data_IF_102319319169
#
_entry.id   IF_102319319169
#
_cell.length_a   1.000
_cell.length_b   1.000
_cell.length_c   1.000
_cell.angle_alpha   90.00
_cell.angle_beta   90.00
_cell.angle_gamma   90.00
#
_symmetry.space_group_name_H-M   'P 1'
#
loop_
_entity.id
_entity.type
_entity.pdbx_description
1 polymer ?
#
# COMPACT_ATOMS: atom_id res chain seq x y z
N UNK A 1 9.64 13.48 -2.44
CA UNK A 1 8.76 14.34 -1.76
C UNK A 1 8.87 14.39 -0.34
N UNK A 2 9.22 13.13 0.32
CA UNK A 2 9.39 13.20 1.49
C UNK A 2 10.25 14.40 2.00
N UNK A 3 11.94 14.82 1.01
CA UNK A 3 12.88 15.57 1.47
C UNK A 3 12.11 16.88 1.61
N UNK A 4 11.14 17.30 1.19
CA UNK A 4 10.95 18.76 0.74
C UNK A 4 9.85 18.83 2.32
N UNK A 5 8.83 18.21 2.56
CA UNK A 5 7.75 18.75 3.29
C UNK A 5 8.80 18.91 4.80
N UNK A 6 9.54 17.39 4.76
CA UNK A 6 10.64 17.75 6.44
C UNK A 6 11.29 19.15 6.53
N UNK A 7 11.42 19.61 5.26
CA UNK A 7 12.51 20.90 5.05
C UNK A 7 11.98 22.34 4.98
N UNK A 8 10.32 22.04 5.05
CA UNK A 8 9.91 23.24 5.20
C UNK A 8 8.99 23.04 7.41
N UNK A 9 9.46 22.13 7.51
CA UNK A 9 8.66 21.53 9.45
C UNK A 9 10.15 22.12 9.81
N UNK A 10 11.23 21.77 9.20
CA UNK A 10 12.74 22.16 10.25
C UNK A 10 13.24 23.58 9.96
N UNK A 11 12.79 24.40 8.78
CA UNK A 11 12.70 25.86 8.50
C UNK A 11 12.28 26.46 9.31
N UNK A 12 10.98 26.31 10.13
CA UNK A 12 10.03 27.05 11.20
C UNK A 12 10.93 27.58 12.26
N UNK A 13 11.37 26.08 13.14
CA UNK A 13 11.78 26.02 14.38
C UNK A 13 13.36 26.34 14.70
N UNK A 14 13.67 26.50 13.37
CA UNK A 14 15.43 27.03 13.51
C UNK A 14 15.66 28.62 13.75
N UNK A 15 15.48 28.99 15.17
CA UNK A 15 16.04 30.74 15.10
C UNK A 15 17.42 30.76 14.79
N UNK A 16 17.98 32.14 14.03
CA UNK A 16 19.03 32.16 13.91
C UNK A 16 20.23 32.03 14.30
N UNK A 17 20.71 30.36 14.05
CA UNK A 17 21.83 30.14 14.31
C UNK A 17 22.89 30.62 14.39
N UNK A 18 23.94 31.33 15.38
CA UNK A 18 25.58 32.07 15.69
C UNK A 18 25.99 31.18 14.33
N UNK A 19 26.46 31.51 13.44
CA UNK A 19 27.50 31.52 12.52
C UNK A 19 28.68 30.83 12.84
N UNK A 20 28.83 29.38 12.87
CA UNK A 20 30.12 28.69 13.24
C UNK A 20 30.86 27.37 14.55
N UNK A 21 29.33 27.08 14.77
CA UNK A 21 29.44 25.38 15.22
C UNK A 21 28.67 24.60 14.48
N UNK A 22 29.24 23.46 14.03
CA UNK A 22 28.16 22.55 13.59
C UNK A 22 27.80 21.93 14.47
N UNK A 23 26.11 21.86 14.07
CA UNK A 23 25.37 20.96 15.25
C UNK A 23 25.87 19.88 15.45
N UNK A 24 25.73 19.41 17.06
CA UNK A 24 26.14 18.04 17.52
C UNK A 24 25.55 17.39 16.33
N UNK A 25 25.85 16.21 15.83
CA UNK A 25 25.45 15.15 15.27
C UNK A 25 23.96 14.49 16.17
N UNK A 26 22.95 14.07 15.47
CA UNK A 26 21.76 13.81 15.94
C UNK A 26 22.16 12.80 16.54
N UNK A 27 21.14 12.46 17.95
CA UNK A 27 21.56 11.28 19.28
C UNK A 27 20.36 11.02 19.12
N UNK A 28 19.95 10.05 17.97
CA UNK A 28 18.74 8.82 17.65
C UNK A 28 18.74 7.96 18.79
N UNK A 29 19.94 7.66 19.88
CA UNK A 29 19.56 6.81 20.88
C UNK A 29 19.08 7.57 21.79
N UNK A 30 19.34 8.65 22.37
CA UNK A 30 18.62 9.18 23.62
C UNK A 30 17.15 9.12 23.33
N UNK A 31 16.72 10.13 22.10
CA UNK A 31 15.38 9.89 21.75
C UNK A 31 14.63 8.62 21.80
N UNK A 32 15.39 7.57 20.97
CA UNK A 32 15.05 6.28 21.18
C UNK A 32 14.86 5.44 23.22
N UNK A 33 15.96 5.94 24.06
CA UNK A 33 15.65 5.61 25.48
C UNK A 33 14.57 6.82 26.05
N UNK A 34 14.60 8.15 25.41
CA UNK A 34 13.28 8.45 26.05
C UNK A 34 12.46 8.61 25.76
N UNK A 35 11.72 7.76 24.56
CA UNK A 35 10.51 7.03 23.87
C UNK A 35 10.10 5.84 24.43
N UNK A 36 11.00 5.68 25.38
CA UNK A 36 10.80 3.99 25.82
C UNK A 36 10.55 2.62 25.33
N UNK A 37 11.14 2.79 24.03
CA UNK A 37 11.70 1.68 22.67
C UNK A 37 12.81 0.87 23.47
N UNK A 38 13.49 1.04 23.91
CA UNK A 38 14.75 0.63 24.50
C UNK A 38 14.31 -0.42 25.62
N UNK A 39 12.91 -1.02 26.05
CA UNK A 39 12.05 -2.01 27.21
C UNK A 39 11.84 -2.83 25.91
N UNK A 40 11.41 -2.64 24.45
CA UNK A 40 10.92 -3.74 23.30
C UNK A 40 11.88 -3.97 22.63
N UNK A 41 12.38 -3.26 22.07
CA UNK A 41 13.61 -3.27 20.53
C UNK A 41 14.82 -2.49 21.12
N UNK A 42 15.89 -3.14 20.40
CA UNK A 42 17.17 -2.42 20.04
C UNK A 42 17.65 -2.12 18.52
N UNK A 43 18.67 -1.40 18.14
CA UNK A 43 19.17 -1.44 17.07
C UNK A 43 20.79 -1.33 17.13
N UNK A 44 20.48 -2.71 16.20
CA UNK A 44 22.09 -3.15 15.81
C UNK A 44 22.48 -3.65 14.85
N UNK A 45 23.70 -2.87 14.20
CA UNK A 45 24.34 -3.38 13.13
C UNK A 45 23.07 -3.11 11.52
N UNK A 46 22.76 -1.98 11.60
CA UNK A 46 20.91 -2.22 10.85
C UNK A 46 20.31 -2.54 10.64
N UNK A 47 20.36 -2.95 12.09
CA UNK A 47 18.91 -4.01 11.97
C UNK A 47 18.31 -3.74 13.36
N UNK A 48 16.65 -3.53 13.35
CA UNK A 48 15.78 -3.06 14.26
C UNK A 48 15.49 -4.74 14.97
N UNK A 49 15.65 -4.95 15.61
CA UNK A 49 15.44 -6.21 17.02
C UNK A 49 14.51 -6.05 17.81
N UNK A 50 13.30 -6.62 17.42
CA UNK A 50 11.90 -6.57 18.76
C UNK A 50 12.57 -7.88 19.33
N UNK A 51 12.72 -7.48 20.97
CA UNK A 51 13.02 -8.69 22.15
C UNK A 51 11.91 -9.38 21.73
N UNK A 52 12.48 -11.06 22.53
CA UNK A 52 11.78 -11.93 22.61
C UNK A 52 11.05 -11.77 23.92
N UNK A 53 9.64 -12.20 23.98
CA UNK A 53 8.34 -12.29 24.82
C UNK A 53 7.43 -10.56 24.69
N UNK A 54 7.86 -10.11 23.39
CA UNK A 54 6.92 -9.01 22.44
C UNK A 54 5.93 -9.84 22.34
N UNK A 55 4.78 -9.42 22.05
CA UNK A 55 3.26 -10.05 21.79
C UNK A 55 2.43 -9.71 20.80
N UNK A 56 2.71 -8.23 21.00
CA UNK A 56 2.13 -7.33 20.23
C UNK A 56 2.80 -5.83 20.10
N UNK A 57 2.63 -5.62 19.19
CA UNK A 57 3.03 -3.88 18.61
C UNK A 57 1.70 -2.90 17.95
N UNK A 58 1.76 -1.79 17.93
CA UNK A 58 0.77 -1.24 17.66
C UNK A 58 -0.27 -0.80 18.26
N UNK A 59 -1.17 0.00 18.51
CA UNK A 59 -2.56 0.26 19.01
C UNK A 59 -3.78 -0.96 18.91
N UNK A 60 -4.19 -1.28 19.61
CA UNK A 60 -5.56 -2.19 19.59
C UNK A 60 -6.57 -1.71 19.37
N UNK A 61 -7.17 -2.40 18.20
CA UNK A 61 -9.00 -1.68 17.92
C UNK A 61 -9.92 -1.73 18.80
N UNK A 62 -10.65 -0.73 18.77
CA UNK A 62 -11.38 -0.76 19.79
C UNK A 62 -12.85 -0.80 19.59
N UNK A 63 -12.66 -0.33 18.30
CA UNK A 63 -13.59 0.15 17.25
C UNK A 63 -13.32 -0.61 15.72
N UNK A 64 -14.25 -0.95 15.05
CA UNK A 64 -13.87 -1.71 13.70
C UNK A 64 -15.00 -0.98 13.01
N UNK A 65 -14.73 -0.27 11.62
CA UNK A 65 -15.79 0.13 10.47
C UNK A 65 -17.15 -0.96 9.99
N UNK A 66 -18.44 -0.91 10.74
CA UNK A 66 -19.19 -2.17 9.64
C UNK A 66 -19.61 -1.52 8.18
N UNK A 67 -19.19 -1.76 7.09
CA UNK A 67 -19.66 -1.32 5.82
C UNK A 67 -21.32 -1.57 5.53
N UNK A 68 -21.58 -2.20 6.09
CA UNK A 68 -23.27 -2.41 5.74
C UNK A 68 -23.89 -1.87 6.71
N UNK A 69 -23.33 -1.32 8.30
CA UNK A 69 -24.13 -0.47 9.04
C UNK A 69 -24.14 0.84 8.51
N UNK A 70 -22.76 0.90 7.65
CA UNK A 70 -22.41 2.34 8.11
C UNK A 70 -22.31 3.35 9.09
N UNK A 71 -21.30 2.48 10.09
CA UNK A 71 -21.68 3.26 11.39
C UNK A 71 -20.16 2.16 11.95
N UNK A 72 -19.68 2.77 13.46
CA UNK A 72 -18.37 1.98 14.33
C UNK A 72 -18.88 1.47 14.65
N UNK A 73 -18.78 0.08 15.30
CA UNK A 73 -19.30 -0.84 15.75
C UNK A 73 -18.41 -1.38 16.89
N UNK A 74 -18.26 -1.15 18.39
CA UNK A 74 -17.50 -1.86 19.70
C UNK A 74 -16.78 -3.14 19.51
N UNK A 75 -15.60 -3.37 19.59
CA UNK A 75 -15.26 -4.68 19.47
C UNK A 75 -14.52 -5.18 20.47
N UNK A 76 -14.12 -6.50 20.87
CA UNK A 76 -13.51 -6.79 22.29
C UNK A 76 -12.05 -7.00 21.32
N UNK A 77 -10.85 -5.89 21.73
CA UNK A 77 -9.49 -6.39 21.39
C UNK A 77 -9.10 -7.81 21.41
N UNK A 78 -8.88 -8.14 20.86
CA UNK A 78 -8.19 -9.46 20.83
C UNK A 78 -7.35 -9.95 21.74
N UNK A 79 -6.25 -8.28 21.66
CA UNK A 79 -4.79 -8.24 22.38
C UNK A 79 -4.64 -6.81 23.08
N UNK A 80 -3.69 -6.95 23.78
CA UNK A 80 -3.74 -5.04 24.42
C UNK A 80 -3.23 -4.83 23.47
N UNK A 81 -2.70 -3.49 23.45
CA UNK A 81 -2.10 -2.05 22.73
C UNK A 81 -0.31 -2.49 23.10
N UNK A 82 0.40 -2.69 21.88
CA UNK A 82 1.96 -2.92 22.42
C UNK A 82 2.66 -1.29 22.04
N UNK A 83 4.22 -1.22 22.22
CA UNK A 83 4.27 -0.51 21.70
C UNK A 83 4.84 0.04 20.04
N UNK A 84 4.30 1.59 19.91
CA UNK A 84 4.45 2.11 18.35
C UNK A 84 6.14 2.48 18.10
N UNK A 85 6.20 2.31 16.94
CA UNK A 85 7.77 2.61 16.95
C UNK A 85 7.95 3.69 16.01
N UNK A 86 8.33 5.31 15.94
CA UNK A 86 8.44 6.02 15.37
C UNK A 86 9.43 6.27 14.88
N UNK A 87 10.11 5.79 12.92
CA UNK A 87 11.16 5.55 12.90
C UNK A 87 11.57 7.11 12.06
N UNK A 88 11.45 8.58 12.23
CA UNK A 88 11.41 9.47 12.13
C UNK A 88 12.57 9.88 12.81
N UNK A 89 12.85 9.01 14.57
CA UNK A 89 13.64 9.22 15.05
C UNK A 89 15.20 8.44 14.56
N UNK A 90 15.13 7.58 13.79
CA UNK A 90 15.87 6.82 12.66
C UNK A 90 16.13 7.44 11.47
N UNK A 91 16.12 8.51 11.06
CA UNK A 91 15.92 9.07 10.01
C UNK A 91 17.44 9.34 8.90
N UNK A 92 18.71 9.49 9.78
CA UNK A 92 19.40 9.77 9.21
C UNK A 92 20.37 8.44 9.12
N UNK A 93 19.50 7.11 9.78
CA UNK A 93 20.26 5.92 9.39
C UNK A 93 19.73 5.24 7.49
N UNK A 94 20.53 4.38 6.96
CA UNK A 94 20.44 3.70 6.16
C UNK A 94 19.04 2.73 6.09
N UNK A 95 18.30 2.21 5.16
CA UNK A 95 17.07 1.72 5.43
C UNK A 95 17.42 0.06 6.72
N UNK A 96 16.86 -0.60 6.98
CA UNK A 96 16.91 -1.09 8.20
C UNK A 96 16.51 -3.02 7.56
N UNK A 97 17.17 -3.46 8.57
CA UNK A 97 16.17 -5.15 8.45
C UNK A 97 15.71 -5.00 9.43
N UNK A 98 14.52 -5.90 10.11
CA UNK A 98 13.59 -5.85 11.27
C UNK A 98 14.07 -7.56 11.89
N UNK A 99 14.23 -7.52 12.59
CA UNK A 99 14.17 -9.15 13.78
C UNK A 99 12.98 -8.97 14.24
N UNK A 100 11.80 -9.66 14.60
CA UNK A 100 10.62 -9.82 14.94
C UNK A 100 10.94 -11.36 15.86
N UNK A 101 10.49 -10.95 17.06
CA UNK A 101 10.16 -12.07 17.85
C UNK A 101 9.60 -13.71 17.69
N UNK A 102 9.49 -14.85 17.59
CA UNK A 102 8.73 -15.28 18.04
C UNK A 102 7.21 -15.35 18.29
N UNK A 103 7.56 -15.27 19.75
CA UNK A 103 6.30 -14.85 20.34
C UNK A 103 5.36 -13.81 19.67
N UNK A 104 5.29 -12.81 18.70
CA UNK A 104 4.66 -12.26 17.85
C UNK A 104 3.57 -11.92 17.11
N UNK A 105 1.92 -11.81 17.95
CA UNK A 105 1.00 -12.39 17.14
C UNK A 105 0.07 -11.53 16.88
N UNK A 106 0.40 -10.34 17.32
CA UNK A 106 -0.74 -9.04 16.85
C UNK A 106 0.40 -8.03 16.32
N UNK A 107 0.12 -7.22 15.40
CA UNK A 107 0.24 -6.09 14.83
C UNK A 107 -0.87 -5.15 14.70
N UNK A 108 -0.84 -4.13 15.42
CA UNK A 108 -2.20 -3.15 15.43
C UNK A 108 -1.72 -2.23 14.72
N UNK A 109 -2.27 -1.11 14.68
CA UNK A 109 -2.37 0.02 14.12
C UNK A 109 -1.08 1.49 14.68
N UNK A 110 -0.33 1.49 13.23
CA UNK A 110 0.64 2.49 13.75
C UNK A 110 1.95 1.91 14.36
N UNK A 111 2.02 0.24 14.17
CA UNK A 111 3.24 -0.11 14.92
C UNK A 111 4.65 0.26 14.62
N UNK A 112 4.42 0.29 13.42
CA UNK A 112 5.79 1.17 12.54
C UNK A 112 5.28 2.32 11.75
N UNK A 113 5.57 3.42 11.87
CA UNK A 113 5.72 4.84 11.14
C UNK A 113 6.87 5.43 10.78
N UNK A 114 6.99 5.68 9.32
CA UNK A 114 7.97 6.37 8.79
C UNK A 114 9.30 5.45 8.79
N UNK A 115 9.16 4.50 8.51
CA UNK A 115 10.05 3.35 8.71
C UNK A 115 10.35 3.19 6.91
N UNK A 116 12.38 3.15 6.54
CA UNK A 116 12.36 2.64 5.69
C UNK A 116 13.10 1.36 5.66
N UNK A 117 12.94 0.24 5.12
CA UNK A 117 13.19 -1.08 5.72
C UNK A 117 13.85 -1.52 4.12
N UNK A 118 14.58 -1.87 4.34
CA UNK A 118 15.51 -3.16 2.99
C UNK A 118 14.73 -3.94 3.33
N UNK A 119 14.82 -4.92 4.06
CA UNK A 119 13.46 -6.39 4.19
C UNK A 119 12.75 -6.24 5.33
N UNK A 120 11.20 -6.54 5.08
CA UNK A 120 10.44 -6.82 6.22
C UNK A 120 9.55 -8.10 5.79
N UNK A 121 9.45 -8.81 7.22
CA UNK A 121 9.03 -10.32 6.39
C UNK A 121 7.96 -10.59 7.66
N UNK A 122 6.43 -10.40 6.79
CA UNK A 122 4.99 -10.50 7.88
C UNK A 122 5.54 -11.67 8.52
N UNK A 123 5.76 -12.25 9.41
CA UNK A 123 5.66 -13.28 10.28
C UNK A 123 4.39 -14.46 10.21
N UNK A 124 4.93 -16.07 9.77
CA UNK A 124 3.57 -16.85 9.83
C UNK A 124 3.09 -17.07 11.14
N UNK A 125 3.47 -16.52 12.12
CA UNK A 125 2.37 -17.13 13.75
C UNK A 125 1.70 -15.93 13.91
N UNK A 126 1.82 -14.36 12.87
CA UNK A 126 0.73 -13.23 13.46
C UNK A 126 -0.36 -14.02 13.08
N UNK A 127 -1.54 -13.69 14.31
CA UNK A 127 -3.16 -14.27 14.29
C UNK A 127 -3.53 -13.04 13.76
N UNK A 128 -3.37 -11.35 13.68
CA UNK A 128 -3.92 -10.27 13.67
C UNK A 128 -2.90 -9.09 12.77
N UNK A 129 -3.48 -8.39 12.18
CA UNK A 129 -2.67 -7.68 11.01
C UNK A 129 -3.58 -6.78 11.44
N UNK A 130 -3.73 -5.30 12.15
CA UNK A 130 -4.70 -4.78 11.41
C UNK A 130 -4.49 -3.73 10.45
N UNK A 131 -5.90 -2.85 9.93
CA UNK A 131 -5.50 -1.66 8.89
C UNK A 131 -4.58 -0.66 9.80
N UNK A 132 -3.76 -0.15 9.07
CA UNK A 132 -2.92 0.69 8.75
C UNK A 132 -1.79 0.24 9.74
N UNK A 133 -1.14 -1.12 10.13
CA UNK A 133 -0.38 -1.34 11.11
C UNK A 133 1.31 -0.81 10.80
N UNK A 134 1.02 -0.45 8.94
CA UNK A 134 2.24 0.27 8.77
C UNK A 134 1.90 1.64 8.22
N UNK A 135 2.11 2.95 8.14
CA UNK A 135 1.96 3.71 7.65
C UNK A 135 3.05 4.61 7.13
N UNK A 136 2.82 5.40 6.26
CA UNK A 136 4.40 6.12 5.34
C UNK A 136 5.50 5.31 5.81
N UNK A 137 5.66 4.15 5.56
CA UNK A 137 7.05 3.36 5.55
C UNK A 137 7.43 2.87 4.01
N UNK A 138 8.42 2.48 3.76
CA UNK A 138 9.45 2.40 2.51
C UNK A 138 9.70 0.62 2.37
N UNK A 139 9.42 -0.12 1.70
CA UNK A 139 10.23 -1.64 1.59
C UNK A 139 10.69 -1.61 0.29
N UNK A 140 11.93 -1.72 0.70
CA UNK A 140 12.79 -2.62 -0.62
C UNK A 140 11.97 -4.47 -0.99
N UNK A 141 12.25 -4.68 -0.24
CA UNK A 141 11.53 -6.33 -0.03
C UNK A 141 10.20 -6.19 0.94
N UNK A 142 8.75 -6.75 0.78
CA UNK A 142 7.92 -6.89 1.37
C UNK A 142 7.72 -8.83 1.39
N UNK A 143 8.25 -9.67 2.29
CA UNK A 143 8.15 -10.75 2.32
C UNK A 143 7.10 -11.33 3.49
N UNK A 144 6.30 -12.05 3.02
CA UNK A 144 4.81 -12.54 3.06
C UNK A 144 4.75 -13.88 3.59
N UNK A 145 5.02 -14.50 4.46
CA UNK A 145 5.04 -15.81 5.34
C UNK A 145 3.16 -15.46 6.13
N UNK A 146 3.08 -14.72 6.20
CA UNK A 146 1.60 -15.26 7.15
C UNK A 146 0.43 -15.45 6.26
N UNK A 147 -0.01 -16.18 6.92
CA UNK A 147 -1.53 -17.04 5.97
C UNK A 147 -2.72 -16.15 6.58
N UNK A 148 -2.64 -15.02 6.74
CA UNK A 148 -3.76 -14.17 7.03
C UNK A 148 -4.54 -13.85 5.74
N UNK A 149 -5.60 -13.07 5.26
CA UNK A 149 -6.56 -12.93 4.37
C UNK A 149 -5.88 -11.79 3.42
N UNK A 150 -6.09 -11.94 2.72
CA UNK A 150 -5.58 -10.73 1.50
C UNK A 150 -6.00 -9.10 1.88
N UNK A 151 -7.21 -8.79 2.23
CA UNK A 151 -7.94 -7.60 2.82
C UNK A 151 -7.14 -7.22 4.04
N UNK A 152 -7.04 -8.48 5.14
CA UNK A 152 -6.23 -7.73 6.27
C UNK A 152 -4.12 -7.58 5.74
N UNK A 153 -3.87 -8.41 5.28
CA UNK A 153 -2.60 -7.87 4.68
C UNK A 153 -2.59 -6.65 3.78
N UNK A 154 -3.56 -6.38 2.87
CA UNK A 154 -3.61 -5.08 1.68
C UNK A 154 -3.96 -3.80 2.70
N UNK A 155 -4.67 -4.05 3.50
CA UNK A 155 -5.05 -3.04 4.67
C UNK A 155 -4.28 -2.32 5.32
N UNK A 156 -3.17 -3.38 5.95
CA UNK A 156 -1.89 -2.58 6.63
C UNK A 156 -1.00 -1.64 6.34
N UNK A 157 -0.89 -1.58 5.07
CA UNK A 157 -0.03 -0.48 4.15
C UNK A 157 -0.33 0.47 3.66
N UNK A 158 -0.78 1.86 4.82
CA UNK A 158 -1.61 2.74 4.43
C UNK A 158 -0.37 3.82 4.16
N UNK A 159 -0.66 4.27 2.76
CA UNK A 159 0.76 5.58 2.48
C UNK A 159 1.66 5.05 1.99
N UNK A 160 1.99 3.55 2.24
CA UNK A 160 3.80 2.93 2.41
C UNK A 160 3.89 2.23 0.59
N UNK A 161 5.23 2.63 0.16
CA UNK A 161 5.85 2.29 -1.19
C UNK A 161 6.33 0.76 -0.75
N UNK A 162 6.54 0.10 -1.70
CA UNK A 162 7.07 -1.77 -1.69
C UNK A 162 7.65 -1.43 -3.40
N UNK A 163 8.62 -1.72 -3.03
CA UNK A 163 9.42 -1.99 -4.39
C UNK A 163 9.40 -3.66 -5.08
N UNK A 164 8.85 -4.43 -4.06
CA UNK A 164 9.02 -5.91 -4.40
C UNK A 164 7.94 -6.65 -3.27
N UNK A 165 7.13 -7.78 -3.76
CA UNK A 165 6.78 -8.60 -2.96
C UNK A 165 7.33 -9.69 -2.86
N UNK A 166 7.85 -10.90 -2.14
CA UNK A 166 8.63 -12.12 -2.10
C UNK A 166 7.35 -12.69 -1.12
N UNK A 167 6.81 -14.05 -1.33
CA UNK A 167 6.30 -15.07 -0.92
C UNK A 167 6.93 -16.35 -1.03
N UNK A 168 6.76 -17.45 0.35
CA UNK A 168 7.75 -18.76 -0.13
C UNK A 168 6.74 -19.68 -1.36
N UNK A 169 7.31 -20.26 -1.97
CA UNK A 169 6.90 -20.99 -2.81
C UNK A 169 5.89 -22.26 -2.63
N UNK A 170 6.08 -22.42 -0.97
CA UNK A 170 5.02 -23.17 -0.54
C UNK A 170 3.60 -22.56 0.04
N UNK A 171 3.85 -21.28 -0.22
CA UNK A 171 2.85 -20.39 0.48
C UNK A 171 1.50 -20.52 0.06
N UNK A 172 0.13 -21.06 1.28
CA UNK A 172 -1.15 -21.66 0.84
C UNK A 172 -2.26 -20.88 -0.16
N UNK A 173 -1.74 -19.49 0.15
CA UNK A 173 -2.63 -18.45 -0.21
C UNK A 173 -2.48 -17.49 -1.26
N UNK A 174 -0.93 -17.30 -1.52
CA UNK A 174 -0.30 -16.33 -2.16
C UNK A 174 0.85 -16.51 -3.04
N UNK A 175 1.26 -16.33 -4.12
CA UNK A 175 2.44 -15.93 -4.97
C UNK A 175 2.77 -14.71 -5.36
N UNK A 176 4.39 -15.06 -5.77
CA UNK A 176 4.99 -13.47 -6.10
C UNK A 176 5.43 -13.88 -7.07
N UNK A 177 5.09 -13.10 -8.39
CA UNK A 177 5.78 -13.68 -9.79
C UNK A 177 6.18 -12.22 -10.03
N UNK A 178 7.81 -12.21 -10.51
CA UNK A 178 8.15 -10.75 -10.61
C UNK A 178 8.28 -9.52 -9.97
N UNK A 179 8.02 -9.51 -8.65
CA UNK A 179 7.40 -9.01 -7.58
C UNK A 179 6.49 -8.51 -7.41
N UNK A 180 5.57 -8.91 -8.09
CA UNK A 180 4.07 -8.39 -8.00
C UNK A 180 3.26 -9.78 -7.09
N UNK A 181 2.45 -9.56 -6.49
CA UNK A 181 1.23 -10.19 -5.57
C UNK A 181 0.19 -10.40 -6.07
N UNK A 182 -0.04 -11.90 -6.28
CA UNK A 182 -0.95 -12.67 -6.57
C UNK A 182 -2.02 -13.85 -5.74
N UNK A 183 -2.57 -13.82 -6.05
CA UNK A 183 -3.30 -15.39 -5.25
C UNK A 183 -2.71 -17.03 -5.83
N UNK A 184 -2.86 -17.57 -4.68
CA UNK A 184 -2.31 -18.81 -5.33
C UNK A 184 -2.52 -19.71 -6.21
N UNK A 185 -3.56 -19.75 -7.27
CA UNK A 185 -4.07 -19.98 -8.48
C UNK A 185 -3.95 -19.16 -9.32
N UNK A 186 -2.98 -18.00 -9.03
CA UNK A 186 -2.50 -16.69 -10.24
C UNK A 186 -3.91 -15.88 -10.68
N UNK A 187 -5.05 -16.02 -10.59
CA UNK A 187 -6.35 -15.82 -11.01
C UNK A 187 -6.36 -14.23 -10.64
N UNK A 188 -6.09 -14.34 -9.65
CA UNK A 188 -6.48 -12.73 -8.85
C UNK A 188 -5.21 -11.80 -8.70
N UNK A 189 -4.72 -11.02 -9.49
CA UNK A 189 -3.76 -9.81 -9.25
C UNK A 189 -3.91 -9.30 -7.88
N UNK A 190 -3.41 -9.49 -6.75
CA UNK A 190 -3.38 -8.73 -5.39
C UNK A 190 -2.72 -7.14 -5.48
N UNK A 191 -1.25 -6.92 -5.92
CA UNK A 191 -1.24 -5.88 -5.64
C UNK A 191 0.09 -5.60 -6.55
N UNK A 192 0.02 -4.77 -7.28
CA UNK A 192 1.54 -4.10 -8.05
C UNK A 192 2.10 -3.55 -7.03
N UNK A 193 3.21 -3.48 -6.98
CA UNK A 193 4.51 -2.70 -6.25
C UNK A 193 4.04 -1.45 -6.90
N UNK A 194 3.86 -0.39 -5.96
CA UNK A 194 4.35 1.36 -5.98
C UNK A 194 5.25 1.74 -6.11
N UNK A 195 6.47 1.27 -5.77
CA UNK A 195 7.71 1.92 -6.27
C UNK A 195 8.27 1.39 -7.66
N UNK A 196 7.75 0.17 -8.36
CA UNK A 196 8.19 0.14 -9.33
C UNK A 196 8.20 1.06 -10.02
N UNK A 197 9.35 1.40 -11.30
CA UNK A 197 9.65 2.34 -12.12
C UNK A 197 9.14 2.16 -13.56
N UNK A 198 8.79 0.69 -13.96
CA UNK A 198 8.27 0.53 -15.06
C UNK A 198 7.27 1.66 -15.85
N UNK A 199 7.52 1.79 -16.80
CA UNK A 199 6.75 2.44 -17.91
C UNK A 199 5.41 1.50 -18.34
N UNK A 200 6.01 0.36 -18.53
CA UNK A 200 4.50 -0.10 -18.99
C UNK A 200 4.55 -1.86 -18.16
N UNK A 201 3.08 -2.47 -17.88
CA UNK A 201 3.13 -3.78 -17.24
C UNK A 201 2.21 -4.52 -18.21
N UNK A 202 2.33 -5.89 -18.59
CA UNK A 202 1.71 -7.04 -18.84
C UNK A 202 1.02 -7.67 -18.12
N UNK A 203 0.17 -7.61 -17.36
CA UNK A 203 -0.54 -8.58 -16.48
C UNK A 203 -0.86 -9.98 -17.10
N UNK A 204 0.30 -10.93 -16.29
CA UNK A 204 0.12 -12.54 -16.55
C UNK A 204 -1.34 -12.82 -17.23
N UNK A 205 -1.34 -13.75 -18.30
CA UNK A 205 -2.36 -14.37 -18.85
C UNK A 205 -2.84 -15.35 -17.71
N UNK A 206 -4.29 -15.79 -17.67
CA UNK A 206 -4.92 -16.51 -17.29
C UNK A 206 -5.71 -15.85 -15.65
N UNK A 207 -4.69 -14.60 -15.18
CA UNK A 207 -5.57 -13.26 -14.72
C UNK A 207 -6.55 -13.17 -15.08
N UNK A 208 -7.66 -13.36 -13.71
CA UNK A 208 -9.33 -13.41 -14.15
C UNK A 208 -9.80 -12.46 -13.48
N UNK A 209 -9.14 -11.74 -12.08
CA UNK A 209 -9.38 -10.68 -11.27
C UNK A 209 -8.20 -9.64 -10.93
N UNK A 210 -8.42 -8.35 -10.81
CA UNK A 210 -7.80 -7.42 -10.11
C UNK A 210 -8.16 -7.04 -8.65
N UNK A 211 -7.85 -7.29 -7.77
CA UNK A 211 -8.34 -6.85 -6.57
C UNK A 211 -8.37 -5.08 -6.16
N UNK A 212 -8.89 -4.64 -5.56
CA UNK A 212 -9.49 -3.54 -5.16
C UNK A 212 -8.35 -2.49 -4.71
N UNK A 213 -7.70 -1.30 -5.29
CA UNK A 213 -6.55 -0.88 -4.83
C UNK A 213 -4.98 -1.91 -5.57
N UNK A 214 -5.42 -2.43 -6.58
CA UNK A 214 -4.20 -3.11 -6.72
C UNK A 214 -3.22 -2.62 -7.24
N UNK A 215 -3.11 -1.49 -8.12
CA UNK A 215 -2.45 -0.48 -8.90
C UNK A 215 -2.47 1.10 -8.27
N UNK A 216 -0.86 1.33 -7.27
CA UNK A 216 -1.11 2.66 -6.52
C UNK A 216 0.41 3.43 -7.38
N UNK A 217 0.54 3.70 -8.25
CA UNK A 217 1.87 4.11 -8.75
C UNK A 217 1.93 5.19 -10.07
N UNK A 218 2.75 6.11 -9.65
CA UNK A 218 3.18 7.20 -10.64
C UNK A 218 3.65 6.88 -11.72
N UNK A 219 4.05 5.31 -12.38
CA UNK A 219 5.38 4.90 -12.87
C UNK A 219 4.65 4.69 -14.20
N UNK A 220 3.56 3.59 -14.34
CA UNK A 220 3.04 3.13 -15.20
C UNK A 220 2.22 4.29 -16.39
N UNK A 221 2.45 4.35 -17.64
CA UNK A 221 1.86 4.81 -18.75
C UNK A 221 0.95 3.84 -19.58
N UNK A 222 1.22 2.63 -19.21
CA UNK A 222 0.07 1.33 -20.02
C UNK A 222 0.46 0.59 -19.35
N UNK A 223 -1.11 -0.17 -19.74
CA UNK A 223 -1.31 -1.78 -18.97
C UNK A 223 -1.50 -2.48 -20.04
N UNK A 224 -1.36 -3.71 -19.90
CA UNK A 224 -2.16 -4.37 -20.62
C UNK A 224 -2.88 -5.81 -19.93
N UNK A 225 -4.16 -5.71 -20.60
CA UNK A 225 -4.84 -6.51 -19.75
C UNK A 225 -5.07 -8.04 -20.43
N UNK A 226 -5.06 -9.00 -19.78
CA UNK A 226 -5.18 -10.21 -20.63
C UNK A 226 -7.27 -10.46 -20.75
N UNK A 227 -6.70 -11.19 -21.98
CA UNK A 227 -8.19 -11.94 -22.30
C UNK A 227 -8.55 -12.89 -21.62
N UNK A 228 -9.64 -12.72 -20.98
CA UNK A 228 -10.23 -13.52 -19.88
C UNK A 228 -10.41 -12.90 -18.39
N UNK A 229 -9.80 -11.71 -18.68
CA UNK A 229 -10.22 -10.68 -17.15
C UNK A 229 -11.96 -10.76 -16.89
N UNK A 230 -12.33 -10.38 -15.88
CA UNK A 230 -13.59 -11.11 -15.62
C UNK A 230 -14.19 -9.48 -14.82
N UNK A 231 -12.79 -9.19 -13.55
CA UNK A 231 -13.56 -7.94 -13.07
C UNK A 231 -12.54 -7.14 -12.53
N UNK A 232 -12.78 -6.04 -12.34
CA UNK A 232 -11.65 -4.89 -11.98
C UNK A 232 -11.95 -4.27 -10.40
N UNK A 233 -11.34 -4.23 -9.49
CA UNK A 233 -12.03 -3.78 -8.08
C UNK A 233 -12.03 -2.53 -8.11
N UNK A 234 -12.50 -2.31 -6.70
CA UNK A 234 -12.73 -0.69 -6.43
C UNK A 234 -11.34 -0.02 -6.68
N UNK A 235 -11.28 1.49 -6.77
CA UNK A 235 -9.88 1.62 -6.82
C UNK A 235 -8.79 0.88 -7.53
N UNK A 236 -8.72 -0.21 -8.17
CA UNK A 236 -7.95 -0.56 -8.78
C UNK A 236 -6.85 -0.42 -9.59
N UNK A 237 -7.39 1.14 -10.09
CA UNK A 237 -6.08 1.86 -10.70
C UNK A 237 -6.16 3.46 -9.98
N UNK A 238 -6.55 3.53 -9.28
CA UNK A 238 -6.64 4.78 -8.36
C UNK A 238 -4.98 5.29 -8.26
N UNK A 239 -5.29 6.64 -8.56
CA UNK A 239 -3.86 7.49 -8.40
C UNK A 239 -2.52 6.53 -9.25
N UNK A 240 -3.19 6.32 -10.62
CA UNK A 240 -2.12 6.06 -11.67
C UNK A 240 -1.93 7.04 -12.14
N UNK A 241 -1.59 7.89 -11.83
CA UNK A 241 -1.44 9.32 -12.45
C UNK A 241 -0.79 9.64 -13.91
N UNK A 242 0.29 8.69 -14.06
CA UNK A 242 0.86 9.42 -15.73
C UNK A 242 0.18 7.85 -16.49
N UNK A 243 -1.04 6.84 -16.13
CA UNK A 243 -1.61 6.14 -17.26
C UNK A 243 -2.64 6.96 -18.04
N UNK A 244 -1.91 6.72 -19.42
CA UNK A 244 -2.66 7.17 -20.29
C UNK A 244 -3.62 6.86 -21.25
N UNK A 245 -3.40 5.58 -21.69
CA UNK A 245 -4.66 4.76 -21.88
C UNK A 245 -4.76 3.02 -21.34
N UNK A 246 -5.79 2.99 -21.38
CA UNK A 246 -6.91 1.60 -21.08
C UNK A 246 -7.34 0.71 -21.52
N UNK A 247 -6.77 -0.46 -22.63
CA UNK A 247 -8.10 -1.27 -23.24
C UNK A 247 -9.03 -2.33 -22.00
N UNK A 248 -10.29 -2.40 -21.81
CA UNK A 248 -10.76 -3.44 -20.78
C UNK A 248 -11.55 -4.46 -22.11
N UNK A 249 -10.81 -5.74 -22.00
CA UNK A 249 -10.95 -6.96 -22.26
C UNK A 249 -12.91 -7.27 -22.87
N UNK A 250 -13.07 -7.63 -23.83
CA UNK A 250 -14.68 -7.82 -23.57
C UNK A 250 -15.45 -8.86 -22.83
N UNK A 251 -14.41 -9.45 -22.11
CA UNK A 251 -15.14 -10.02 -21.01
C UNK A 251 -15.02 -9.60 -19.55
N UNK A 252 -14.65 -8.86 -19.61
CA UNK A 252 -14.86 -8.01 -18.02
C UNK A 252 -16.56 -7.53 -18.26
N UNK A 253 -17.14 -7.94 -17.17
CA UNK A 253 -18.26 -7.52 -16.44
C UNK A 253 -18.83 -6.64 -15.55
N UNK A 254 -17.79 -6.09 -14.31
CA UNK A 254 -17.97 -5.58 -13.70
C UNK A 254 -16.44 -4.82 -13.49
N UNK A 255 -16.49 -3.38 -12.95
CA UNK A 255 -15.56 -2.60 -12.61
C UNK A 255 -16.15 -2.30 -11.31
N UNK A 256 -15.17 -1.77 -10.35
CA UNK A 256 -15.56 -1.85 -9.29
C UNK A 256 -15.97 0.09 -9.06
N UNK A 257 -15.91 0.67 -8.10
CA UNK A 257 -15.92 2.26 -8.29
C UNK A 257 -14.92 2.90 -7.55
N UNK A 258 -14.56 3.97 -8.23
CA UNK A 258 -13.28 4.73 -7.93
C UNK A 258 -12.27 4.24 -9.10
N UNK A 259 -12.63 3.11 -9.95
CA UNK A 259 -11.45 2.06 -10.68
C UNK A 259 -9.94 3.06 -11.19
N UNK A 260 -10.79 4.02 -11.69
CA UNK A 260 -9.92 4.93 -12.04
C UNK A 260 -9.63 6.57 -11.75
N UNK A 261 -9.77 6.46 -10.49
CA UNK A 261 -9.49 7.91 -9.76
C UNK A 261 -8.01 8.53 -9.44
N UNK A 262 -7.98 9.47 -9.68
CA UNK A 262 -6.75 10.05 -9.68
C UNK A 262 -5.94 10.04 -11.10
N UNK A 263 -6.26 9.40 -11.91
CA UNK A 263 -5.72 9.15 -13.37
C UNK A 263 -5.38 10.06 -14.14
N UNK A 264 -4.43 11.08 -13.65
CA UNK A 264 -5.11 12.54 -14.42
C UNK A 264 -4.33 13.00 -15.82
N UNK A 265 -3.65 11.73 -16.15
CA UNK A 265 -2.89 11.69 -17.70
C UNK A 265 -3.79 10.63 -18.80
N UNK A 266 -5.29 9.77 -17.94
CA UNK A 266 -5.77 8.78 -18.68
C UNK A 266 -6.57 9.85 -19.94
N UNK A 267 -6.31 9.42 -21.00
CA UNK A 267 -6.78 10.08 -22.26
C UNK A 267 -8.01 9.18 -23.16
N UNK A 268 -7.59 8.11 -22.76
CA UNK A 268 -9.06 7.27 -23.45
C UNK A 268 -8.41 5.67 -22.51
N UNK A 269 -9.88 5.24 -22.57
CA UNK A 269 -10.34 4.21 -21.67
C UNK A 269 -10.97 3.42 -23.01
N UNK A 270 -11.13 2.50 -23.07
CA UNK A 270 -12.43 1.44 -24.23
C UNK A 270 -12.79 0.72 -23.01
N UNK A 271 -13.87 0.47 -23.48
CA UNK A 271 -14.74 -0.72 -22.59
C UNK A 271 -15.41 -0.75 -23.38
N UNK A 272 -15.82 -2.36 -23.11
CA UNK A 272 -17.12 -3.36 -23.79
C UNK A 272 -18.11 -2.88 -23.55
N UNK A 273 -18.58 -3.00 -24.57
CA UNK A 273 -20.38 -2.27 -25.04
C UNK A 273 -21.53 -2.79 -24.12
N UNK A 274 -20.88 -4.20 -23.63
CA UNK A 274 -21.88 -5.48 -22.99
C UNK A 274 -21.70 -4.75 -21.63
N UNK A 275 -20.73 -3.96 -21.02
CA UNK A 275 -20.44 -3.36 -19.69
C UNK A 275 -21.27 -2.90 -19.48
N UNK A 276 -22.47 -3.62 -18.33
CA UNK A 276 -23.38 -2.77 -17.62
C UNK A 276 -23.00 -1.82 -16.54
N UNK A 277 -22.48 -0.67 -17.07
CA UNK A 277 -21.72 0.24 -16.32
C UNK A 277 -22.96 0.24 -15.32
N UNK A 278 -22.75 0.00 -13.91
CA UNK A 278 -23.28 0.50 -12.87
C UNK A 278 -23.56 2.02 -12.92
N UNK A 279 -24.18 2.37 -13.07
CA UNK A 279 -24.75 4.03 -13.16
C UNK A 279 -23.61 4.71 -11.87
N UNK A 280 -23.05 3.87 -10.71
CA UNK A 280 -22.51 4.50 -9.79
C UNK A 280 -20.72 4.09 -10.34
N UNK A 281 -19.81 3.83 -11.67
CA UNK A 281 -19.23 4.34 -12.19
C UNK A 281 -19.41 5.58 -12.65
N UNK A 282 -19.46 6.39 -11.30
CA UNK A 282 -20.20 7.43 -12.28
C UNK A 282 -18.86 8.13 -12.51
N UNK A 283 -19.08 8.59 -14.04
CA UNK A 283 -17.93 9.27 -15.10
C UNK A 283 -17.16 10.55 -14.31
N UNK A 284 -18.41 11.39 -13.51
CA UNK A 284 -18.26 12.17 -12.56
C UNK A 284 -16.64 11.79 -11.97
N UNK A 285 -16.62 11.22 -11.65
CA UNK A 285 -14.98 10.71 -10.76
C UNK A 285 -14.20 10.44 -11.84
N UNK A 286 -14.17 10.52 -12.80
CA UNK A 286 -13.27 10.90 -13.81
C UNK A 286 -13.09 12.07 -14.16
N UNK A 287 -13.89 12.44 -14.29
CA UNK A 287 -14.30 14.16 -14.95
C UNK A 287 -13.84 15.45 -13.88
N UNK A 288 -12.82 14.91 -12.55
CA UNK A 288 -12.72 15.97 -12.05
C UNK A 288 -11.50 16.53 -12.31
N UNK A 289 -10.49 15.77 -12.90
CA UNK A 289 -9.49 16.11 -13.32
C UNK A 289 -8.82 16.10 -14.60
N UNK A 290 -9.90 15.68 -16.08
CA UNK A 290 -9.48 16.21 -17.27
C UNK A 290 -10.86 16.16 -17.56
N UNK A 291 -11.08 17.55 -18.72
CA UNK A 291 -12.59 17.92 -19.20
C UNK A 291 -12.22 17.29 -20.49
N UNK A 292 -11.43 16.78 -20.94
CA UNK A 292 -11.49 16.00 -22.46
C UNK A 292 -11.00 14.16 -22.25
N UNK A 293 -12.46 13.78 -21.33
CA UNK A 293 -12.06 12.49 -21.12
C UNK A 293 -13.12 11.32 -21.92
N UNK A 294 -12.62 10.82 -22.89
CA UNK A 294 -13.55 10.02 -24.21
C UNK A 294 -13.61 8.58 -23.69
N UNK A 295 -14.46 7.79 -23.18
CA UNK A 295 -14.93 6.66 -23.13
C UNK A 295 -15.35 6.11 -24.95
N UNK A 296 -14.67 5.10 -25.31
CA UNK A 296 -14.91 4.30 -26.44
C UNK A 296 -15.64 3.41 -26.11
N UNK A 297 -16.66 2.85 -26.71
CA UNK A 297 -17.35 1.57 -26.48
C UNK A 297 -16.53 0.53 -27.70
N UNK A 298 -16.89 -0.72 -28.11
CA UNK A 298 -16.40 -1.76 -28.94
C UNK A 298 -16.99 -1.31 -30.52
N UNK A 299 -17.76 -0.69 -30.68
CA UNK A 299 -18.58 -0.17 -31.87
C UNK A 299 -18.43 1.17 -32.27
N UNK A 300 -17.33 2.11 -31.10
CA UNK A 300 -16.49 3.30 -31.75
C UNK A 300 -17.65 4.31 -31.21
N UNK A 301 -18.82 4.02 -30.29
CA UNK A 301 -19.37 5.25 -29.74
C UNK A 301 -18.72 5.75 -28.75
N UNK A 302 -18.58 6.65 -28.83
CA UNK A 302 -18.41 7.95 -27.98
C UNK A 302 -18.83 8.56 -26.71
N UNK A 303 -19.10 7.87 -25.37
CA UNK A 303 -19.90 8.27 -24.34
C UNK A 303 -19.21 9.62 -23.93
N UNK A 304 -19.77 11.20 -24.18
CA UNK A 304 -19.19 12.10 -24.02
C UNK A 304 -20.37 12.38 -23.09
N UNK A 305 -18.98 12.85 -21.50
CA UNK A 305 -19.53 13.51 -20.67
C UNK A 305 -21.05 14.33 -20.93
N UNK A 306 -21.87 14.53 -21.42
CA UNK A 306 -22.59 15.59 -21.38
C UNK A 306 -22.72 16.54 -20.22
N UNK A 307 -22.66 17.68 -20.17
CA UNK A 307 -22.57 18.82 -19.33
C UNK A 307 -23.97 18.52 -18.37
#
# INVERSE_FOLDING_TARGET
MKRIFLLLLALVLLGPAALGEEAPPYDWRADWEESGYDQYADVQDNTLIVFEGVTALGEALEYRWDFELDTSVEIEPKFESGPLFDGCILDDRPPLQVSLPSTLRYLGMQAFYFFDFTSFTLPEQLEVLENSAFVYCYFNVLRIESTLPAQDVLSSFNDCIIDAYEVPEDHPLYQAIDGVLFSKDGKTLLAYPGGRTDEHYDVPAGVEHIWPYAFGTDYLKTISLPIGLKTIGSGAFSDCGRLQSIAVPLTVTEIGDYAFWGCVSLELVSLPDSLTINKDINPRHVQYYTDDFIYRGDNGDTLSSGH
#
